data_IF_329518140497
#
_entry.id   IF_329518140497
#
_cell.length_a   1.000
_cell.length_b   1.000
_cell.length_c   1.000
_cell.angle_alpha   90.00
_cell.angle_beta   90.00
_cell.angle_gamma   90.00
#
_symmetry.space_group_name_H-M   'P 1'
#
loop_
_entity.id
_entity.type
_entity.pdbx_description
1 polymer ?
#
# COMPACT_ATOMS: atom_id res chain seq x y z
N UNK A 1 -1.39 7.71 -16.98
CA UNK A 1 -1.79 7.68 -15.41
C UNK A 1 -0.60 7.47 -14.82
N UNK A 2 0.47 7.79 -14.44
CA UNK A 2 1.70 7.47 -13.68
C UNK A 2 1.56 7.52 -11.57
N UNK A 3 0.77 6.57 -11.45
CA UNK A 3 1.07 6.05 -10.13
C UNK A 3 1.48 4.82 -10.17
N UNK A 4 2.78 4.76 -9.25
CA UNK A 4 3.10 4.10 -8.30
C UNK A 4 2.53 3.75 -6.80
N UNK A 5 1.61 2.91 -6.68
CA UNK A 5 1.26 2.84 -5.69
C UNK A 5 1.87 1.22 -4.91
N UNK A 6 2.59 1.35 -3.69
CA UNK A 6 2.95 0.28 -3.04
C UNK A 6 1.63 -0.25 -2.08
N UNK A 7 1.62 -1.37 -2.68
CA UNK A 7 0.51 -2.78 -1.72
C UNK A 7 1.47 -3.01 -0.64
N UNK A 8 0.25 -3.09 0.21
CA UNK A 8 0.70 -3.88 1.54
C UNK A 8 -0.16 -4.89 1.43
N UNK A 9 0.14 -5.86 2.29
CA UNK A 9 -0.75 -7.36 2.09
C UNK A 9 -2.07 -7.53 2.15
N UNK A 10 -2.49 -7.65 0.56
CA UNK A 10 -3.36 -8.70 0.18
C UNK A 10 -2.83 -10.14 -0.16
N UNK A 11 -3.21 -11.42 0.47
CA UNK A 11 -2.68 -12.38 -0.13
C UNK A 11 -2.58 -12.34 -1.95
N UNK A 12 -4.46 -11.36 -2.54
CA UNK A 12 -4.46 -11.80 -3.91
C UNK A 12 -3.45 -10.64 -4.12
N UNK A 13 -2.41 -9.69 -3.81
CA UNK A 13 -1.64 -8.86 -4.63
C UNK A 13 -0.59 -9.09 -4.57
N UNK A 14 -0.14 -10.19 -3.51
CA UNK A 14 1.38 -11.28 -3.68
C UNK A 14 1.11 -12.13 -4.71
N UNK A 15 -0.33 -12.56 -5.26
CA UNK A 15 -0.50 -13.18 -6.13
C UNK A 15 -0.41 -12.86 -7.28
N UNK A 16 -0.90 -11.78 -7.45
CA UNK A 16 -0.59 -10.70 -8.37
C UNK A 16 0.42 -10.36 -8.90
N UNK A 17 1.69 -9.99 -7.78
CA UNK A 17 3.18 -10.15 -7.67
C UNK A 17 3.60 -11.26 -8.78
N UNK A 18 3.65 -12.33 -8.04
CA UNK A 18 3.80 -13.68 -8.85
C UNK A 18 3.52 -13.67 -10.12
N UNK A 19 2.79 -13.70 -10.46
CA UNK A 19 2.18 -13.59 -11.73
C UNK A 19 2.52 -12.60 -12.83
N UNK A 20 3.53 -11.45 -11.93
CA UNK A 20 3.94 -10.19 -13.00
C UNK A 20 3.00 -8.87 -13.42
N UNK A 21 2.03 -9.15 -12.57
CA UNK A 21 0.57 -8.50 -12.63
C UNK A 21 1.43 -7.10 -11.74
N UNK A 22 1.52 -7.08 -10.99
CA UNK A 22 2.38 -6.06 -9.84
C UNK A 22 3.60 -5.85 -9.73
N UNK A 23 4.46 -5.19 -9.22
CA UNK A 23 5.87 -5.45 -9.13
C UNK A 23 5.92 -5.62 -7.65
N UNK A 24 7.17 -6.31 -6.96
CA UNK A 24 7.46 -6.79 -5.89
C UNK A 24 8.56 -6.42 -5.45
N UNK A 25 9.17 -6.20 -4.61
CA UNK A 25 10.52 -5.92 -4.02
C UNK A 25 10.28 -6.51 -2.81
N UNK A 26 10.97 -7.51 -2.40
CA UNK A 26 11.38 -7.70 -1.31
C UNK A 26 12.81 -7.06 -0.52
N UNK A 27 12.78 -6.77 0.42
CA UNK A 27 13.63 -5.65 1.41
C UNK A 27 13.58 -7.04 2.76
N UNK A 28 15.42 -6.56 2.41
CA UNK A 28 15.44 -7.46 4.07
C UNK A 28 16.35 -6.09 4.50
N UNK A 29 15.99 -5.23 5.35
CA UNK A 29 16.58 -3.95 6.15
C UNK A 29 16.37 -4.50 7.37
N UNK A 30 16.93 -3.46 8.59
CA UNK A 30 17.12 -3.99 9.87
C UNK A 30 15.74 -2.75 10.23
N UNK A 31 15.19 -1.96 9.44
CA UNK A 31 13.99 -1.50 9.72
C UNK A 31 12.66 -2.51 9.78
N UNK A 32 13.19 -3.56 9.29
CA UNK A 32 11.82 -4.60 8.60
C UNK A 32 12.08 -5.18 10.22
N UNK A 33 13.06 -5.49 10.94
CA UNK A 33 13.27 -6.49 11.92
C UNK A 33 12.16 -5.73 13.46
N UNK A 34 12.31 -4.15 13.22
CA UNK A 34 11.50 -3.31 14.34
C UNK A 34 10.10 -3.48 14.38
N UNK A 35 10.07 -2.98 12.37
CA UNK A 35 8.31 -3.00 12.55
C UNK A 35 7.67 -4.71 12.64
N UNK A 36 8.77 -5.55 12.42
CA UNK A 36 8.29 -7.48 12.40
C UNK A 36 7.66 -7.21 14.06
N UNK A 37 7.96 -6.74 15.00
CA UNK A 37 7.17 -6.50 16.52
C UNK A 37 5.93 -6.18 16.55
N UNK A 38 5.35 -5.32 15.51
CA UNK A 38 4.13 -4.99 15.62
C UNK A 38 2.97 -5.40 14.19
N UNK A 39 4.23 -5.21 13.29
CA UNK A 39 3.28 -5.77 11.86
C UNK A 39 3.47 -6.58 11.69
N UNK A 40 2.67 -7.85 10.73
CA UNK A 40 3.23 -8.70 10.17
C UNK A 40 4.06 -8.39 9.15
N UNK A 41 4.79 -9.45 8.55
CA UNK A 41 6.00 -9.19 8.05
C UNK A 41 5.81 -8.70 5.99
N UNK A 42 4.29 -8.98 5.66
CA UNK A 42 3.99 -8.48 4.27
C UNK A 42 3.82 -6.76 4.57
N UNK A 43 3.14 -6.66 5.72
CA UNK A 43 3.20 -5.20 6.32
C UNK A 43 3.79 -4.34 6.20
N UNK A 44 5.34 -4.63 7.13
CA UNK A 44 6.46 -4.57 7.33
C UNK A 44 7.25 -4.18 6.33
N UNK A 45 7.67 -4.90 5.54
CA UNK A 45 8.22 -5.53 3.99
C UNK A 45 7.33 -3.87 3.47
N UNK A 46 6.13 -3.99 3.13
CA UNK A 46 5.47 -2.22 2.29
C UNK A 46 5.72 -1.35 2.85
N UNK A 47 5.73 -1.14 4.06
CA UNK A 47 6.09 0.27 5.15
C UNK A 47 7.73 0.12 4.82
N UNK A 48 8.37 -0.82 4.52
CA UNK A 48 9.81 -0.19 4.37
C UNK A 48 9.84 0.10 3.05
N UNK A 49 9.61 -0.62 2.31
CA UNK A 49 9.67 -0.42 0.45
C UNK A 49 8.98 1.01 0.01
N UNK A 50 7.60 1.68 0.92
CA UNK A 50 7.40 3.18 0.67
C UNK A 50 8.04 4.20 1.15
N UNK A 51 9.10 4.00 2.24
CA UNK A 51 9.94 4.88 3.13
C UNK A 51 11.01 4.86 2.23
N UNK A 52 11.62 3.79 1.85
CA UNK A 52 12.82 3.94 0.73
C UNK A 52 12.09 4.48 -0.67
N UNK A 53 11.09 4.55 -1.20
CA UNK A 53 11.06 5.12 -2.51
C UNK A 53 10.04 6.41 -2.16
N UNK A 54 9.81 6.63 -0.98
CA UNK A 54 9.63 8.74 -0.57
C UNK A 54 11.23 9.22 -0.63
N UNK A 55 11.83 8.34 -0.63
CA UNK A 55 13.21 9.09 -0.54
C UNK A 55 14.26 9.12 -1.87
N UNK A 56 13.31 8.67 -3.12
CA UNK A 56 14.21 8.47 -4.27
C UNK A 56 13.39 10.05 -5.09
N UNK A 57 14.20 10.40 -6.07
CA UNK A 57 13.70 10.96 -7.05
C UNK A 57 12.70 10.17 -7.86
N UNK A 58 11.88 11.01 -8.73
CA UNK A 58 10.90 10.66 -9.54
C UNK A 58 11.34 9.24 -10.12
N UNK A 59 10.33 8.60 -9.78
CA UNK A 59 8.36 8.48 -9.50
C UNK A 59 8.49 7.96 -7.61
N UNK A 60 8.64 9.21 -6.80
CA UNK A 60 8.51 7.87 -5.62
C UNK A 60 7.22 7.87 -5.45
N UNK A 61 7.41 7.00 -3.77
CA UNK A 61 6.41 6.02 -3.30
C UNK A 61 5.27 7.31 -3.00
N UNK A 62 3.67 7.36 -3.60
CA UNK A 62 2.82 8.39 -3.41
C UNK A 62 1.62 8.20 -2.28
N UNK A 63 1.30 6.68 -2.75
CA UNK A 63 0.22 6.27 -1.53
C UNK A 63 1.21 4.56 -1.22
N UNK A 64 0.33 4.24 0.13
CA UNK A 64 0.78 2.60 0.60
C UNK A 64 -0.75 2.78 0.90
N UNK A 65 -1.19 1.24 0.23
CA UNK A 65 -2.18 0.71 0.67
C UNK A 65 -1.91 0.06 1.78
N UNK A 66 -2.79 -0.11 2.58
CA UNK A 66 -2.76 -0.94 3.69
C UNK A 66 -3.67 -0.96 4.00
N UNK A 67 -4.85 -2.52 4.59
CA UNK A 67 -5.79 -3.10 4.96
C UNK A 67 -6.08 -2.85 6.37
N UNK A 68 -5.42 -3.19 7.43
CA UNK A 68 -4.75 -2.88 8.45
C UNK A 68 -4.57 -1.69 9.27
N UNK A 69 -5.52 -1.55 10.24
CA UNK A 69 -5.90 -0.01 11.21
C UNK A 69 -4.17 -0.07 11.33
N UNK A 70 -3.60 -0.81 12.48
CA UNK A 70 -2.27 -0.91 12.77
C UNK A 70 -1.17 -0.67 11.89
N UNK A 71 -0.99 -1.14 10.81
CA UNK A 71 -0.21 -1.01 9.81
C UNK A 71 -0.47 0.34 9.44
N UNK A 72 -1.80 0.94 9.29
CA UNK A 72 -1.90 2.56 8.80
C UNK A 72 -1.46 3.32 9.56
N UNK A 73 -1.65 3.28 10.89
CA UNK A 73 -1.11 3.76 12.05
C UNK A 73 0.37 4.02 12.07
N UNK A 74 1.40 3.01 12.21
CA UNK A 74 2.31 2.79 11.75
C UNK A 74 3.11 3.56 10.64
N UNK A 75 2.52 3.45 9.54
CA UNK A 75 2.96 3.83 8.38
C UNK A 75 2.89 6.02 8.31
N UNK A 76 1.71 6.60 8.99
CA UNK A 76 1.17 7.48 8.71
C UNK A 76 2.66 8.06 10.11
N UNK A 77 3.23 7.36 11.15
CA UNK A 77 3.63 8.33 12.30
C UNK A 77 5.48 8.16 11.41
N UNK A 78 5.67 7.37 10.33
CA UNK A 78 6.47 7.65 9.28
C UNK A 78 6.65 8.65 7.81
N UNK A 79 5.33 9.28 8.28
CA UNK A 79 5.13 10.68 7.62
C UNK A 79 5.04 9.31 5.84
N UNK A 80 4.50 8.55 5.97
CA UNK A 80 3.73 7.78 5.08
C UNK A 80 2.51 8.06 4.80
N UNK A 81 1.85 8.59 3.21
CA UNK A 81 0.65 8.23 3.21
C UNK A 81 -0.08 7.05 2.59
N UNK A 82 -0.67 6.53 4.18
CA UNK A 82 -1.11 5.27 4.07
C UNK A 82 -2.71 5.63 3.69
N UNK A 83 -3.27 4.52 2.86
CA UNK A 83 -5.06 4.31 2.70
C UNK A 83 -5.25 2.75 2.80
N UNK A 84 -6.56 2.91 3.27
CA UNK A 84 -7.05 1.24 2.69
C UNK A 84 -8.20 1.19 1.91
N UNK A 85 -7.76 -0.05 1.31
CA UNK A 85 -8.80 -0.29 0.72
C UNK A 85 -10.23 0.34 0.08
N UNK A 86 -10.87 0.30 0.79
CA UNK A 86 -12.19 1.07 0.35
C UNK A 86 -12.04 2.43 0.66
N UNK A 87 -11.14 2.73 1.21
CA UNK A 87 -10.32 4.57 0.66
C UNK A 87 -9.95 4.79 -0.51
N UNK A 88 -9.71 3.79 -1.44
CA UNK A 88 -9.58 3.56 -2.76
C UNK A 88 -10.79 4.17 -3.72
N UNK A 89 -11.71 2.83 -3.31
CA UNK A 89 -12.92 2.52 -4.26
C UNK A 89 -14.02 3.87 -3.59
N UNK A 90 -13.66 4.66 -2.97
CA UNK A 90 -14.04 6.06 -2.74
C UNK A 90 -13.57 7.27 -3.02
N UNK A 91 -12.37 7.46 -3.77
CA UNK A 91 -11.40 8.26 -4.37
C UNK A 91 -12.19 8.95 -5.39
N UNK A 92 -13.17 8.13 -6.91
CA UNK A 92 -13.70 8.84 -7.72
C UNK A 92 -14.88 9.81 -6.32
N UNK A 93 -15.55 9.64 -5.64
CA UNK A 93 -16.61 10.24 -4.60
C UNK A 93 -15.59 11.72 -4.57
N UNK A 94 -15.11 11.78 -3.74
CA UNK A 94 -14.07 12.68 -3.24
C UNK A 94 -13.35 13.61 -4.52
N UNK A 95 -13.72 12.99 -5.78
CA UNK A 95 -13.86 14.21 -6.87
C UNK A 95 -14.77 14.37 -7.28
N UNK A 96 -16.09 14.12 -6.61
CA UNK A 96 -17.59 14.72 -7.63
C UNK A 96 -18.01 13.67 -8.13
N UNK A 97 -17.17 12.57 -8.39
CA UNK A 97 -18.16 11.33 -9.31
C UNK A 97 -18.94 10.87 -8.78
N UNK A 98 -19.90 9.78 -8.88
CA UNK A 98 -20.46 8.71 -8.21
C UNK A 98 -19.85 7.32 -8.58
N UNK A 99 -20.22 7.06 -7.48
CA UNK A 99 -19.43 5.20 -7.57
C UNK A 99 -20.57 4.69 -6.87
N UNK A 100 -21.20 3.25 -7.89
CA UNK A 100 -21.81 2.16 -7.15
C UNK A 100 -20.80 1.40 -7.03
N UNK A 101 -20.71 1.44 -5.46
CA UNK A 101 -19.78 0.25 -4.67
C UNK A 101 -20.51 -1.19 -4.72
N UNK A 102 -21.41 -2.01 -4.69
CA UNK A 102 -22.06 -2.80 -5.25
C UNK A 102 -21.28 -3.04 -6.66
N UNK A 103 -21.74 -2.77 -7.59
CA UNK A 103 -21.75 -3.04 -8.91
C UNK A 103 -20.00 -3.02 -9.21
N UNK A 104 -19.31 -2.28 -8.46
CA UNK A 104 -17.70 -2.06 -8.48
C UNK A 104 -16.80 -3.29 -8.16
N UNK A 105 -17.68 -3.68 -6.51
CA UNK A 105 -17.11 -5.20 -6.05
C UNK A 105 -17.64 -6.36 -6.79
N UNK A 106 -18.69 -6.49 -7.84
CA UNK A 106 -19.46 -7.73 -8.22
C UNK A 106 -18.53 -7.85 -9.46
N UNK A 107 -17.56 -6.75 -10.37
CA UNK A 107 -16.99 -6.83 -11.62
C UNK A 107 -16.01 -7.76 -11.61
#
# INVERSE_FOLDING_TARGET
MDREVVVADSGPLIGLARIGRVEHRLQRSRALALLKVELDEGEAEAVVLANELKARPWPGARLLLMDERKGRVRAERMQLRAMGTIGILLLPKARGADIDLPETLDR
#
